data_IF_185978625942
#
_entry.id   IF_185978625942
#
_cell.length_a   1.000
_cell.length_b   1.000
_cell.length_c   1.000
_cell.angle_alpha   90.00
_cell.angle_beta   90.00
_cell.angle_gamma   90.00
#
_symmetry.space_group_name_H-M   'P 1'
#
loop_
_entity.id
_entity.type
_entity.pdbx_description
1 polymer ?
#
# COMPACT_ATOMS: atom_id res chain seq x y z
N UNK A 1 17.53 6.16 19.89
CA UNK A 1 16.32 6.34 19.55
C UNK A 1 15.09 5.83 20.41
N UNK A 2 15.19 4.68 20.92
CA UNK A 2 14.37 4.29 21.67
C UNK A 2 13.90 4.68 23.02
N UNK A 3 15.12 6.19 23.55
CA UNK A 3 14.97 6.88 24.55
C UNK A 3 13.49 7.65 24.83
N UNK A 4 13.47 8.30 23.17
CA UNK A 4 12.68 9.54 23.02
C UNK A 4 11.34 8.96 22.99
N UNK A 5 10.56 7.60 22.14
CA UNK A 5 9.74 7.21 21.90
C UNK A 5 8.59 6.58 23.11
N UNK A 6 9.28 6.15 24.31
CA UNK A 6 8.35 5.69 25.24
C UNK A 6 7.41 6.11 25.91
N UNK A 7 8.18 7.70 26.11
CA UNK A 7 7.50 8.49 26.84
C UNK A 7 6.00 9.17 25.86
N UNK A 8 5.78 8.83 24.63
CA UNK A 8 4.48 9.69 24.40
C UNK A 8 3.18 8.62 24.13
N UNK A 9 3.84 7.26 23.58
CA UNK A 9 2.93 6.64 22.76
C UNK A 9 2.58 5.04 23.55
N UNK A 10 3.18 5.26 24.50
CA UNK A 10 3.14 3.11 25.21
C UNK A 10 3.48 2.18 24.50
N UNK A 11 1.77 1.89 23.79
CA UNK A 11 1.73 0.33 22.69
C UNK A 11 1.78 0.87 21.73
N UNK A 12 1.70 2.04 20.92
CA UNK A 12 1.80 2.20 19.45
C UNK A 12 2.95 2.63 19.25
N UNK A 13 3.74 2.84 20.32
CA UNK A 13 5.27 3.72 19.97
C UNK A 13 6.35 2.17 19.38
N UNK A 14 6.02 0.77 19.86
CA UNK A 14 5.99 -0.43 19.55
C UNK A 14 5.92 -0.69 18.17
N UNK A 15 4.45 -0.66 17.70
CA UNK A 15 4.20 -0.93 16.15
C UNK A 15 4.59 0.18 15.46
N UNK A 16 5.27 1.51 15.58
CA UNK A 16 5.70 2.42 14.71
C UNK A 16 6.76 2.21 14.83
N UNK A 17 8.22 1.79 15.81
CA UNK A 17 9.01 1.57 16.24
C UNK A 17 9.65 0.10 15.09
N UNK A 18 8.65 -1.13 15.17
CA UNK A 18 8.88 -2.18 14.18
C UNK A 18 8.82 -1.86 12.64
N UNK A 19 7.67 -0.61 12.64
CA UNK A 19 7.68 0.16 10.82
C UNK A 19 8.43 0.79 10.54
N UNK A 20 8.98 1.57 11.23
CA UNK A 20 10.12 2.05 10.79
C UNK A 20 11.21 1.25 10.35
N UNK A 21 12.02 0.18 11.62
CA UNK A 21 13.09 -0.75 11.31
C UNK A 21 12.82 -1.26 10.30
N UNK A 22 11.53 -1.78 9.76
CA UNK A 22 11.32 -2.51 8.45
C UNK A 22 11.70 -2.03 6.91
N UNK A 23 11.25 -0.33 7.36
CA UNK A 23 11.53 0.61 6.02
C UNK A 23 12.92 0.68 6.24
N UNK A 24 13.73 1.01 6.95
CA UNK A 24 15.13 1.29 7.16
C UNK A 24 15.75 0.10 6.78
N UNK A 25 15.33 -1.81 6.68
CA UNK A 25 15.63 -2.66 6.74
C UNK A 25 16.07 -3.03 5.01
N UNK A 26 14.67 -2.20 4.31
CA UNK A 26 14.35 -2.59 3.20
C UNK A 26 15.04 -1.46 2.54
N UNK A 27 15.29 -0.04 2.86
CA UNK A 27 16.23 0.73 2.26
C UNK A 27 17.92 0.49 2.09
N UNK A 28 18.42 -0.20 3.27
CA UNK A 28 19.45 -0.58 3.39
C UNK A 28 19.67 -1.23 2.58
N UNK A 29 19.08 -2.97 2.51
CA UNK A 29 19.17 -3.71 1.54
C UNK A 29 19.17 -3.44 0.20
N UNK A 30 18.20 -2.18 -0.49
CA UNK A 30 18.08 -1.53 -1.85
C UNK A 30 19.61 -0.90 -1.86
N UNK A 31 19.50 -0.57 -0.85
CA UNK A 31 21.31 0.65 -1.31
C UNK A 31 22.55 -0.37 -1.55
N UNK A 32 22.24 -1.40 -0.45
CA UNK A 32 23.58 -2.18 -0.83
C UNK A 32 23.88 -3.23 -2.29
N UNK A 33 22.21 -3.53 -2.81
CA UNK A 33 22.60 -4.26 -4.08
C UNK A 33 22.35 -3.05 -5.13
N UNK A 34 21.87 -1.99 -5.32
CA UNK A 34 22.67 -1.11 -5.76
C UNK A 34 23.91 -0.40 -6.04
N UNK A 35 24.70 -0.57 -5.16
CA UNK A 35 26.10 -0.19 -4.73
C UNK A 35 27.08 -1.72 -4.96
N UNK A 36 26.58 -2.82 -4.87
CA UNK A 36 27.35 -3.91 -5.67
C UNK A 36 26.88 -4.36 -7.40
N UNK A 37 26.17 -3.13 -7.56
CA UNK A 37 25.86 -3.33 -9.32
C UNK A 37 24.89 -4.76 -9.32
N UNK A 38 24.18 -5.41 -8.41
CA UNK A 38 23.65 -6.48 -8.48
C UNK A 38 21.99 -6.14 -8.79
N UNK A 39 21.76 -5.02 -8.89
CA UNK A 39 20.46 -4.17 -9.20
C UNK A 39 20.56 -3.23 -9.67
N UNK A 40 19.60 -2.97 -10.86
CA UNK A 40 19.52 -1.32 -11.50
C UNK A 40 18.08 -1.19 -11.70
N UNK A 41 17.30 -0.04 -10.66
CA UNK A 41 16.32 -0.06 -10.77
C UNK A 41 15.53 0.33 -12.06
N UNK A 42 14.60 -0.41 -12.46
CA UNK A 42 14.02 -0.24 -13.51
C UNK A 42 13.03 0.78 -13.67
N UNK A 43 12.83 1.67 -14.32
CA UNK A 43 11.87 2.72 -15.18
C UNK A 43 10.70 2.14 -14.81
N UNK A 44 10.40 0.94 -15.36
CA UNK A 44 9.23 0.22 -15.15
C UNK A 44 8.85 0.17 -13.76
N UNK A 45 9.43 0.21 -12.29
CA UNK A 45 9.40 -0.21 -11.67
C UNK A 45 9.07 1.01 -10.53
N UNK A 46 9.61 2.04 -10.94
CA UNK A 46 9.13 3.27 -10.46
C UNK A 46 7.90 3.50 -10.57
N UNK A 47 7.46 3.53 -12.17
CA UNK A 47 6.16 3.73 -12.95
C UNK A 47 4.84 2.91 -12.09
N UNK A 48 5.18 1.89 -12.13
CA UNK A 48 4.35 1.09 -11.43
C UNK A 48 4.19 1.07 -9.33
N UNK A 49 5.18 1.49 -8.88
CA UNK A 49 5.13 2.34 -7.54
C UNK A 49 4.03 3.83 -7.48
N UNK A 50 4.37 4.60 -9.02
CA UNK A 50 4.13 6.06 -9.00
C UNK A 50 1.77 5.61 -8.98
N UNK A 51 1.97 4.26 -9.61
CA UNK A 51 0.80 4.24 -10.34
C UNK A 51 -0.15 3.40 -9.17
N UNK A 52 0.29 2.55 -8.42
CA UNK A 52 0.25 2.37 -6.91
C UNK A 52 0.02 3.21 -6.58
N UNK A 53 0.49 4.16 -6.13
CA UNK A 53 0.61 5.03 -4.92
C UNK A 53 -0.95 6.41 -5.34
N UNK A 54 -0.78 6.06 -6.59
CA UNK A 54 -1.79 7.48 -7.17
C UNK A 54 -3.36 6.05 -7.48
N UNK A 55 -3.35 5.10 -7.71
CA UNK A 55 -4.26 3.85 -7.36
C UNK A 55 -5.36 4.09 -5.72
N UNK A 56 -4.05 4.10 -4.67
CA UNK A 56 -4.39 3.86 -3.29
C UNK A 56 -4.72 5.33 -3.36
N UNK A 57 -4.30 6.81 -3.25
CA UNK A 57 -4.64 7.45 -3.06
C UNK A 57 -6.26 8.11 -3.60
N UNK A 58 -6.80 7.54 -4.70
CA UNK A 58 -8.28 7.71 -5.57
C UNK A 58 -8.74 6.84 -4.26
N UNK A 59 -8.71 5.77 -3.91
CA UNK A 59 -9.17 4.83 -2.95
C UNK A 59 -9.26 5.89 -1.79
N UNK A 60 -8.57 5.95 -1.17
CA UNK A 60 -8.87 6.98 -0.02
C UNK A 60 -9.63 7.68 -0.17
N UNK A 61 -9.58 8.63 -1.40
CA UNK A 61 -10.30 9.95 -1.48
C UNK A 61 -11.58 9.40 -1.65
N UNK A 62 -12.26 8.30 -2.59
CA UNK A 62 -13.56 7.07 -2.80
C UNK A 62 -13.99 7.24 -1.15
N UNK A 63 -13.45 6.55 -0.21
CA UNK A 63 -13.33 6.46 1.21
C UNK A 63 -14.07 6.97 1.98
N UNK A 64 -13.26 7.93 1.81
CA UNK A 64 -13.57 9.51 3.09
C UNK A 64 -14.69 9.78 2.33
N UNK A 65 -15.18 10.55 1.31
CA UNK A 65 -16.36 10.96 0.39
C UNK A 65 -17.49 9.69 1.32
N UNK A 66 -16.97 8.42 0.68
CA UNK A 66 -18.44 7.61 1.24
C UNK A 66 -18.78 7.38 2.87
N UNK A 67 -17.56 7.56 3.63
CA UNK A 67 -17.75 7.54 5.20
C UNK A 67 -18.73 9.19 5.20
N UNK A 68 -18.81 9.73 4.60
CA UNK A 68 -19.62 11.52 5.21
C UNK A 68 -20.97 11.42 4.79
N UNK A 69 -21.23 10.22 3.98
CA UNK A 69 -22.26 10.04 3.78
C UNK A 69 -23.02 9.60 4.31
N UNK A 70 -22.55 7.99 4.80
CA UNK A 70 -23.03 6.61 5.52
C UNK A 70 -23.09 6.84 6.40
N UNK A 71 -22.21 7.71 7.45
CA UNK A 71 -22.12 7.24 8.79
C UNK A 71 -22.27 8.52 9.10
N UNK A 72 -23.97 8.01 9.95
CA UNK A 72 -25.00 9.12 10.78
C UNK A 72 -24.60 8.65 11.99
N UNK A 73 -24.57 9.49 12.92
CA UNK A 73 -23.76 9.31 14.16
C UNK A 73 -24.98 8.44 15.11
N UNK A 74 -26.21 8.45 14.78
CA UNK A 74 -27.36 7.86 14.78
C UNK A 74 -27.73 6.25 14.96
N UNK A 75 -26.65 5.59 14.21
CA UNK A 75 -26.78 4.15 13.84
C UNK A 75 -26.45 3.21 15.21
N UNK A 76 -27.32 2.03 15.42
CA UNK A 76 -27.31 1.28 16.14
C UNK A 76 -25.74 0.30 16.06
N UNK A 77 -25.60 0.01 17.16
CA UNK A 77 -24.14 -0.96 16.93
C UNK A 77 -24.02 -1.62 16.08
N UNK A 78 -25.03 -2.84 15.35
CA UNK A 78 -24.91 -3.45 14.64
C UNK A 78 -24.89 -3.25 13.33
N UNK A 79 -25.61 -2.24 12.95
CA UNK A 79 -25.46 -1.41 11.96
C UNK A 79 -24.04 -0.87 11.43
N UNK A 80 -23.38 -0.70 12.49
CA UNK A 80 -22.22 0.09 12.51
C UNK A 80 -20.98 -0.92 11.76
N UNK A 81 -20.96 -2.54 12.44
CA UNK A 81 -20.20 -3.74 11.72
C UNK A 81 -20.69 -3.84 10.08
N UNK A 82 -21.61 -4.13 10.01
CA UNK A 82 -21.89 -4.25 8.39
C UNK A 82 -22.09 -3.30 7.60
N UNK A 83 -21.85 -1.59 7.85
CA UNK A 83 -21.55 -0.47 7.33
C UNK A 83 -19.77 -0.79 6.99
N UNK A 84 -19.03 -1.20 8.09
CA UNK A 84 -17.92 -0.93 7.90
C UNK A 84 -17.48 -1.85 7.45
N UNK A 85 -18.06 -3.70 7.30
CA UNK A 85 -17.51 -4.68 6.16
C UNK A 85 -18.22 -3.95 4.74
N UNK A 86 -18.87 -3.05 4.52
CA UNK A 86 -19.05 -2.96 3.08
C UNK A 86 -18.37 -1.83 2.65
N UNK A 87 -17.94 -1.17 3.80
CA UNK A 87 -17.07 0.10 3.52
C UNK A 87 -15.54 -0.18 2.76
N UNK A 88 -15.05 -1.56 3.52
CA UNK A 88 -14.07 -2.36 3.34
C UNK A 88 -14.03 -2.89 1.80
N UNK A 89 -14.94 -2.98 1.70
CA UNK A 89 -15.36 -4.28 0.54
C UNK A 89 -15.27 -3.83 -0.68
N UNK A 90 -16.30 -2.00 -0.58
CA UNK A 90 -16.37 -1.30 -1.53
C UNK A 90 -14.92 -0.16 -1.93
N UNK A 91 -14.26 -0.01 -0.86
CA UNK A 91 -12.90 0.23 -1.01
C UNK A 91 -12.04 -0.40 -1.77
N UNK A 92 -11.94 -1.67 -1.24
CA UNK A 92 -11.14 -2.87 -2.16
C UNK A 92 -11.39 -2.83 -3.34
N UNK A 93 -12.69 -2.60 -3.99
CA UNK A 93 -13.31 -2.68 -5.25
C UNK A 93 -12.68 -2.02 -5.95
N UNK A 94 -13.06 -0.67 -5.41
CA UNK A 94 -12.33 0.87 -6.26
C UNK A 94 -11.44 0.61 -6.18
N UNK A 95 -10.27 -0.02 -5.19
CA UNK A 95 -8.52 -0.27 -5.93
C UNK A 95 -8.32 -1.06 -6.73
N UNK A 96 -9.22 -2.24 -6.85
CA UNK A 96 -8.91 -3.51 -7.87
C UNK A 96 -9.34 -2.50 -9.16
N UNK A 97 -10.74 -1.99 -9.42
CA UNK A 97 -10.98 -1.11 -10.44
C UNK A 97 -9.80 -0.45 -11.22
N UNK A 98 -9.55 0.78 -9.84
CA UNK A 98 -8.21 1.53 -10.63
C UNK A 98 -6.94 1.09 -10.86
N UNK A 99 -6.93 -0.06 -9.83
CA UNK A 99 -5.42 -0.31 -10.47
C UNK A 99 -5.04 -1.35 -11.91
N UNK A 100 -6.45 -1.72 -11.84
CA UNK A 100 -6.81 -2.81 -13.38
C UNK A 100 -6.98 -1.68 -14.19
N UNK A 101 -7.57 -0.31 -14.70
CA UNK A 101 -7.16 0.72 -15.27
C UNK A 101 -6.23 1.27 -15.58
N UNK A 102 -5.12 1.43 -14.61
CA UNK A 102 -3.38 1.67 -14.42
C UNK A 102 -2.57 1.23 -14.86
N UNK A 103 -3.12 -0.53 -15.74
CA UNK A 103 -2.32 -1.43 -16.13
C UNK A 103 -1.11 -1.25 -15.00
N UNK A 104 -1.38 -1.47 -13.96
CA UNK A 104 -0.70 -2.21 -13.14
C UNK A 104 -0.14 -3.64 -12.67
N UNK A 105 -1.42 -4.35 -12.79
CA UNK A 105 -1.28 -5.79 -13.46
C UNK A 105 -1.03 -5.72 -15.20
N UNK A 106 -0.10 -5.04 -15.56
CA UNK A 106 1.00 -5.54 -16.69
C UNK A 106 0.89 -7.10 -16.03
N UNK A 107 0.20 -7.96 -16.60
CA UNK A 107 1.05 -9.35 -16.21
C UNK A 107 2.29 -9.20 -16.96
N UNK A 108 3.46 -9.12 -16.33
CA UNK A 108 4.19 -10.63 -16.18
C UNK A 108 4.31 -10.67 -17.48
N UNK A 109 5.23 -10.28 -18.21
CA UNK A 109 6.09 -10.76 -19.70
C UNK A 109 7.13 -11.83 -19.63
N UNK A 110 6.72 -12.22 -18.32
CA UNK A 110 7.45 -13.78 -18.11
C UNK A 110 7.15 -14.84 -19.51
N UNK A 111 6.53 -14.28 -20.47
CA UNK A 111 5.96 -15.15 -21.54
C UNK A 111 7.33 -14.77 -22.48
N UNK A 112 7.65 -13.94 -22.58
CA UNK A 112 8.86 -13.48 -23.74
C UNK A 112 10.52 -13.97 -23.28
N UNK A 113 10.53 -14.05 -21.83
CA UNK A 113 11.78 -14.55 -21.66
C UNK A 113 12.43 -16.24 -21.80
N UNK A 114 11.34 -17.10 -21.79
CA UNK A 114 11.98 -18.10 -22.25
C UNK A 114 11.68 -18.58 -23.37
N UNK A 115 11.76 -17.66 -24.49
CA UNK A 115 11.87 -17.89 -26.33
C UNK A 115 13.06 -17.57 -26.57
N UNK A 116 14.28 -17.14 -25.37
CA UNK A 116 15.82 -17.01 -26.43
C UNK A 116 16.85 -17.50 -25.55
N UNK A 117 16.40 -18.79 -24.55
CA UNK A 117 17.51 -19.72 -24.65
C UNK A 117 17.05 -21.20 -25.37
N UNK A 118 17.37 -20.96 -26.46
CA UNK A 118 17.33 -22.26 -27.86
C UNK A 118 18.62 -21.71 -29.04
#
# INVERSE_FOLDING_TARGET
>A
LNYFLIQYFQHVGLAIATAISSWFNVVLLSIILIYKNWWIPDYNLIKTIVKILFSSLIMVLFLIFTKVFIINENLEYFNKISILILLVLSGLLVYMLISKILKVMSFVNLKSNMKKSN
#
